data_IF_940260618289
#
_entry.id   IF_940260618289
#
_cell.length_a   1.000
_cell.length_b   1.000
_cell.length_c   1.000
_cell.angle_alpha   90.00
_cell.angle_beta   90.00
_cell.angle_gamma   90.00
#
_symmetry.space_group_name_H-M   'P 1'
#
loop_
_entity.id
_entity.type
_entity.pdbx_description
1 polymer ?
#
# COMPACT_ATOMS: atom_id res chain seq x y z
N UNK A 1 10.27 -4.55 -17.78
CA UNK A 1 9.44 -4.18 -16.60
C UNK A 1 8.73 -4.75 -15.88
N UNK A 2 9.48 -4.51 -15.07
CA UNK A 2 9.54 -5.13 -13.32
C UNK A 2 8.10 -4.62 -12.02
N UNK A 3 6.86 -5.30 -12.83
CA UNK A 3 5.73 -4.85 -12.37
C UNK A 3 5.85 -5.37 -10.86
N UNK A 4 5.78 -4.59 -9.75
CA UNK A 4 5.83 -4.56 -8.55
C UNK A 4 5.52 -6.03 -8.17
N UNK A 5 5.63 -7.34 -7.44
CA UNK A 5 5.39 -8.34 -7.00
C UNK A 5 4.04 -8.64 -6.36
N UNK A 6 4.05 -7.39 -5.37
CA UNK A 6 2.74 -7.55 -4.65
C UNK A 6 1.40 -7.05 -5.61
N UNK A 7 1.71 -5.94 -6.55
CA UNK A 7 0.77 -5.63 -7.33
C UNK A 7 0.33 -6.92 -8.00
N UNK A 8 1.07 -7.34 -8.75
CA UNK A 8 0.50 -8.83 -9.09
C UNK A 8 0.05 -9.68 -8.41
N UNK A 9 0.54 -10.05 -7.22
CA UNK A 9 0.01 -11.01 -6.03
C UNK A 9 -1.89 -10.77 -6.17
N UNK A 10 -2.14 -9.22 -5.78
CA UNK A 10 -3.42 -9.09 -5.67
C UNK A 10 -4.38 -9.24 -7.24
N UNK A 11 -3.77 -9.54 -8.38
CA UNK A 11 -4.80 -9.77 -9.79
C UNK A 11 -4.38 -11.69 -9.78
N UNK A 12 -3.37 -12.46 -9.37
CA UNK A 12 -3.67 -13.34 -9.32
C UNK A 12 -4.32 -14.04 -8.07
N UNK A 13 -4.64 -13.51 -6.94
CA UNK A 13 -5.47 -14.09 -5.88
C UNK A 13 -7.04 -13.57 -6.66
N UNK A 14 -7.39 -12.26 -7.21
CA UNK A 14 -8.63 -11.83 -7.62
C UNK A 14 -8.94 -13.38 -9.29
N UNK A 15 -7.90 -13.55 -9.64
CA UNK A 15 -7.80 -14.89 -10.56
C UNK A 15 -8.63 -16.38 -9.91
N UNK A 16 -7.81 -16.16 -9.22
CA UNK A 16 -8.33 -17.42 -8.16
C UNK A 16 -9.36 -17.62 -7.40
N UNK A 17 -10.06 -15.91 -6.91
CA UNK A 17 -10.99 -16.50 -5.98
C UNK A 17 -12.52 -15.73 -6.45
N UNK A 18 -12.07 -14.73 -7.04
CA UNK A 18 -12.98 -13.94 -7.63
C UNK A 18 -13.04 -13.57 -9.30
N UNK A 19 -13.07 -14.60 -10.53
CA UNK A 19 -12.14 -14.21 -12.24
C UNK A 19 -13.05 -13.33 -12.86
N UNK A 20 -14.51 -12.88 -12.15
CA UNK A 20 -15.20 -12.00 -12.66
C UNK A 20 -14.87 -10.35 -11.93
N UNK A 21 -13.88 -10.47 -11.60
CA UNK A 21 -13.62 -9.25 -10.37
C UNK A 21 -12.00 -8.47 -10.76
N UNK A 22 -11.53 -9.78 -11.52
CA UNK A 22 -10.08 -9.13 -12.01
C UNK A 22 -9.66 -7.87 -12.06
N UNK A 23 -10.82 -6.97 -13.33
CA UNK A 23 -10.33 -5.88 -13.69
C UNK A 23 -10.74 -5.09 -12.48
N UNK A 24 -11.80 -5.09 -11.53
CA UNK A 24 -11.63 -4.28 -10.39
C UNK A 24 -10.45 -4.43 -9.79
N UNK A 25 -10.08 -4.76 -9.32
CA UNK A 25 -9.06 -5.85 -8.81
C UNK A 25 -7.70 -5.14 -8.59
N UNK A 26 -7.64 -4.97 -9.59
CA UNK A 26 -6.39 -4.04 -11.12
C UNK A 26 -6.48 -2.59 -10.84
N UNK A 27 -7.89 -2.40 -11.63
CA UNK A 27 -8.24 -1.23 -10.97
C UNK A 27 -7.96 -0.66 -10.09
N UNK A 28 -8.37 -0.91 -8.82
CA UNK A 28 -8.01 -0.62 -7.76
C UNK A 28 -6.89 -0.57 -7.18
N UNK A 29 -5.78 -1.60 -7.01
CA UNK A 29 -4.73 -1.75 -6.97
C UNK A 29 -3.79 -0.99 -7.67
N UNK A 30 -4.22 -0.20 -8.49
CA UNK A 30 -3.33 1.11 -9.29
C UNK A 30 -3.69 2.14 -8.42
N UNK A 31 -5.49 2.41 -8.94
CA UNK A 31 -5.80 3.80 -8.10
C UNK A 31 -5.45 3.74 -6.93
N UNK A 32 -4.90 2.76 -5.91
CA UNK A 32 -4.59 2.82 -4.36
C UNK A 32 -2.45 3.31 -4.63
N UNK A 33 -2.31 3.04 -5.42
CA UNK A 33 -0.66 3.04 -5.82
C UNK A 33 -0.92 4.45 -6.33
N UNK A 34 -1.57 5.35 -6.93
CA UNK A 34 -1.40 6.42 -7.87
C UNK A 34 -1.75 7.45 -6.42
N UNK A 35 -3.11 7.34 -5.56
CA UNK A 35 -2.85 7.51 -4.46
C UNK A 35 -2.23 8.07 -3.39
N UNK A 36 -1.64 6.55 -3.40
CA UNK A 36 -0.62 6.37 -2.33
C UNK A 36 1.06 7.60 -2.44
N UNK A 37 1.20 7.42 -3.90
CA UNK A 37 2.55 7.62 -4.52
C UNK A 37 1.79 9.94 -4.80
N UNK A 38 0.77 10.11 -4.82
CA UNK A 38 0.27 11.37 -4.23
C UNK A 38 -0.11 12.12 -3.11
N UNK A 39 -0.03 11.50 -2.05
CA UNK A 39 0.07 11.39 -0.34
C UNK A 39 1.18 11.90 -0.34
N UNK A 40 2.26 10.67 -0.46
CA UNK A 40 3.58 10.64 -0.48
C UNK A 40 4.19 11.79 -0.86
N UNK A 41 4.23 12.20 -2.45
CA UNK A 41 4.71 13.42 -2.73
C UNK A 41 4.11 14.73 -1.92
N UNK A 42 3.26 14.85 -1.64
CA UNK A 42 2.27 16.01 -0.76
C UNK A 42 2.75 16.30 0.72
N UNK A 43 2.92 15.39 1.16
CA UNK A 43 3.45 15.31 2.91
C UNK A 43 5.25 15.20 2.44
N UNK A 44 5.69 14.98 1.60
CA UNK A 44 7.44 15.40 1.74
C UNK A 44 7.65 16.17 0.72
N UNK A 45 6.62 16.92 -0.01
CA UNK A 45 6.82 18.56 -0.13
C UNK A 45 6.57 19.33 0.99
N UNK A 46 5.51 19.20 1.94
CA UNK A 46 5.74 19.97 2.92
C UNK A 46 6.39 19.55 4.12
N UNK A 47 7.04 18.44 4.30
CA UNK A 47 8.64 18.41 4.82
C UNK A 47 9.42 19.36 4.71
N UNK A 48 9.37 18.75 3.10
CA UNK A 48 11.15 19.87 2.27
C UNK A 48 10.24 21.16 3.00
N UNK A 49 9.52 22.08 2.56
CA UNK A 49 8.87 23.27 2.53
C UNK A 49 9.19 23.72 4.07
N UNK A 50 9.12 22.65 5.26
CA UNK A 50 9.09 23.54 6.45
C UNK A 50 10.15 22.83 6.96
N UNK A 51 10.90 22.10 6.97
CA UNK A 51 11.97 21.31 7.19
C UNK A 51 13.05 21.53 6.52
N UNK A 52 14.39 20.50 6.74
CA UNK A 52 15.43 20.51 6.20
C UNK A 52 15.17 19.17 5.54
N UNK A 53 15.67 18.72 4.15
CA UNK A 53 15.68 18.08 3.55
C UNK A 53 16.02 16.43 3.77
N UNK A 54 16.72 16.42 4.69
CA UNK A 54 17.34 15.36 5.85
C UNK A 54 16.14 14.87 6.58
N UNK A 55 15.32 15.60 6.71
CA UNK A 55 14.19 15.03 8.07
C UNK A 55 13.34 14.27 6.59
N UNK A 56 13.00 14.20 5.28
CA UNK A 56 12.01 13.38 4.57
C UNK A 56 12.59 12.18 5.27
N UNK A 57 13.70 11.82 5.59
CA UNK A 57 14.39 10.26 5.85
C UNK A 57 13.52 9.79 6.98
N UNK A 58 13.86 10.41 8.22
CA UNK A 58 12.96 9.56 9.54
C UNK A 58 11.03 10.25 9.28
N UNK A 59 10.99 11.03 8.58
CA UNK A 59 9.25 10.83 7.99
C UNK A 59 9.13 9.72 7.46
N UNK A 60 9.87 9.25 5.97
CA UNK A 60 9.85 8.03 4.96
C UNK A 60 9.69 7.06 6.18
N UNK A 61 10.82 6.94 6.92
CA UNK A 61 10.90 5.34 8.37
C UNK A 61 9.69 5.34 8.59
N UNK A 62 8.66 6.74 9.26
CA UNK A 62 7.88 6.51 9.92
C UNK A 62 5.97 6.23 9.32
N UNK A 63 6.24 6.60 8.25
CA UNK A 63 5.12 6.11 6.65
C UNK A 63 5.71 4.19 6.54
N UNK A 64 6.78 3.82 6.88
CA UNK A 64 7.08 2.95 6.28
C UNK A 64 6.30 1.62 7.87
N UNK A 65 6.93 2.38 8.98
CA UNK A 65 6.49 2.01 10.19
C UNK A 65 4.70 1.48 10.34
N UNK A 66 4.40 2.32 10.46
CA UNK A 66 2.96 2.71 10.44
C UNK A 66 2.19 1.38 9.30
N UNK A 67 2.92 1.42 7.87
CA UNK A 67 2.36 0.35 6.84
C UNK A 67 2.49 -0.71 7.33
N UNK A 68 3.84 -1.23 8.00
CA UNK A 68 3.96 -3.00 8.68
C UNK A 68 3.02 -2.83 9.32
N UNK A 69 2.56 -1.49 10.67
CA UNK A 69 1.65 -1.61 11.62
C UNK A 69 0.69 -2.68 10.92
N UNK A 70 -0.03 -1.55 10.15
CA UNK A 70 -1.77 -1.91 9.44
C UNK A 70 -1.09 -3.11 8.25
N UNK A 71 0.45 -3.41 7.96
CA UNK A 71 -0.19 -5.17 7.76
C UNK A 71 -0.36 -6.54 8.59
N UNK A 72 0.45 -5.87 9.37
CA UNK A 72 0.48 -6.90 10.57
C UNK A 72 -0.92 -6.91 11.68
N UNK A 73 -1.67 -6.10 11.57
CA UNK A 73 -2.80 -6.26 12.08
C UNK A 73 -3.99 -6.66 11.27
N UNK A 74 -3.96 -6.13 10.04
CA UNK A 74 -4.70 -6.90 8.75
C UNK A 74 -4.94 -8.29 8.94
N UNK A 75 -3.36 -8.89 8.95
CA UNK A 75 -3.05 -10.26 9.06
C UNK A 75 -3.80 -11.48 10.51
N UNK A 76 -3.67 -10.34 11.36
CA UNK A 76 -4.61 -10.72 12.82
C UNK A 76 -6.02 -10.85 12.27
N UNK A 77 -6.47 -10.06 11.40
CA UNK A 77 -7.87 -10.03 11.60
C UNK A 77 -8.58 -11.25 10.49
N UNK A 78 -7.41 -11.20 9.30
CA UNK A 78 -7.80 -12.73 8.89
C UNK A 78 -8.24 -14.00 9.34
N UNK A 79 -7.05 -14.26 10.70
CA UNK A 79 -6.78 -15.21 11.40
C UNK A 79 -8.06 -15.06 12.10
N UNK A 80 -8.08 -14.18 12.55
CA UNK A 80 -9.66 -14.54 13.21
C UNK A 80 -10.58 -15.00 12.71
N UNK A 81 -11.13 -14.61 11.24
CA UNK A 81 -12.21 -14.59 10.38
C UNK A 81 -11.87 -16.14 9.61
N UNK A 82 -10.99 -16.92 9.83
CA UNK A 82 -11.07 -18.46 10.03
C UNK A 82 -11.38 -19.13 11.05
N UNK A 83 -11.46 -18.52 12.81
CA UNK A 83 -12.18 -19.15 13.56
C UNK A 83 -13.30 -19.08 13.75
N UNK A 84 -13.88 -18.78 12.82
CA UNK A 84 -15.86 -18.98 12.79
C UNK A 84 -16.05 -19.61 11.59
#
# INVERSE_FOLDING_TARGET
MNVPGLQVYIVILAEKFVPKGVDIASALNIAAFNAGIALGSYLGGLVITHMRIIDTTWVGMIMVLIAVALTAWSKKLETKQEEF
#
